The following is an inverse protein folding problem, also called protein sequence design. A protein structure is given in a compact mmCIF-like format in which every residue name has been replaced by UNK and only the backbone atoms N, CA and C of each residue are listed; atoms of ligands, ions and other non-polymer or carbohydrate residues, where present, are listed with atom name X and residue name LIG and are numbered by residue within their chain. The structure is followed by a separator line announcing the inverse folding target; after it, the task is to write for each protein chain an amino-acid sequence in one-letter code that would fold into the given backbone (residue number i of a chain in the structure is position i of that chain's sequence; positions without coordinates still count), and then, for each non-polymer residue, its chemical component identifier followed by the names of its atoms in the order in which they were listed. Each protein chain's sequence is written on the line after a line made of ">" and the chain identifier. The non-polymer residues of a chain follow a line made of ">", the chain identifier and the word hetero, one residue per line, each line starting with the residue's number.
data_IF_414218961026
#
_entry.id   IF_414218961026
#
_cell.length_a   1.000
_cell.length_b   1.000
_cell.length_c   1.000
_cell.angle_alpha   90.00
_cell.angle_beta   90.00
_cell.angle_gamma   90.00
#
_symmetry.space_group_name_H-M   'P 1'
#
loop_
_entity.id
_entity.type
_entity.pdbx_description
1 polymer ?
#
# COMPACT_ATOMS: atom_id res chain seq x y z
N UNK A 1 -14.67 17.51 -10.65
CA UNK A 1 -14.58 16.38 -9.86
C UNK A 1 -12.70 15.96 -10.53
N UNK A 2 -12.18 16.22 -9.14
CA UNK A 2 -10.93 16.00 -9.09
C UNK A 2 -10.37 14.53 -8.81
N UNK A 3 -9.61 13.71 -9.23
CA UNK A 3 -8.93 12.90 -8.46
C UNK A 3 -8.35 13.15 -7.49
N UNK A 4 -8.30 12.46 -5.96
CA UNK A 4 -7.78 12.89 -5.13
C UNK A 4 -5.85 12.34 -5.49
N UNK A 5 -5.37 13.77 -5.20
CA UNK A 5 -4.08 13.76 -5.87
C UNK A 5 -3.06 12.32 -5.62
N UNK A 6 -2.87 11.83 -6.66
CA UNK A 6 -1.48 11.21 -6.86
C UNK A 6 -0.76 12.40 -6.94
N UNK A 7 0.30 12.25 -5.53
CA UNK A 7 1.12 12.94 -5.49
C UNK A 7 1.81 12.39 -6.23
N UNK A 8 2.65 13.15 -7.54
CA UNK A 8 3.31 12.64 -8.64
C UNK A 8 4.87 12.51 -8.51
N UNK A 9 5.09 11.90 -7.37
CA UNK A 9 6.73 11.82 -6.74
C UNK A 9 7.00 10.25 -7.26
N UNK A 10 8.11 10.62 -8.37
CA UNK A 10 8.26 8.80 -8.64
C UNK A 10 8.78 8.17 -7.41
N UNK A 11 8.56 7.34 -7.18
CA UNK A 11 8.34 5.92 -6.09
C UNK A 11 9.99 5.27 -7.16
N UNK A 12 11.07 5.44 -6.42
CA UNK A 12 12.51 4.74 -6.92
C UNK A 12 12.38 3.73 -5.73
N UNK A 13 13.27 2.44 -6.87
CA UNK A 13 13.50 1.77 -5.64
C UNK A 13 14.66 2.06 -4.88
N UNK A 14 15.14 1.45 -3.55
CA UNK A 14 15.59 1.80 -2.84
C UNK A 14 15.32 3.02 -1.74
N UNK A 15 14.60 4.09 -2.18
CA UNK A 15 13.83 4.67 -1.07
C UNK A 15 12.62 4.03 -0.34
N UNK A 16 11.89 4.90 0.72
CA UNK A 16 10.91 3.96 1.54
C UNK A 16 9.70 4.17 0.63
N UNK A 17 9.06 3.05 0.85
CA UNK A 17 7.91 2.65 0.42
C UNK A 17 6.86 3.13 0.75
N UNK A 18 5.80 4.00 0.32
CA UNK A 18 4.76 4.85 0.47
C UNK A 18 4.03 4.16 1.33
N UNK A 19 3.55 4.91 2.66
CA UNK A 19 2.52 4.68 3.47
C UNK A 19 1.18 4.68 2.64
N UNK A 20 0.44 3.59 3.07
CA UNK A 20 -0.99 3.34 3.27
C UNK A 20 -1.59 2.36 4.00
N UNK A 21 -2.70 2.41 4.33
CA UNK A 21 -3.69 1.56 5.19
C UNK A 21 -4.60 1.08 4.33
N UNK A 22 -5.07 -0.26 4.24
CA UNK A 22 -6.03 -0.65 3.50
C UNK A 22 -6.69 -1.58 4.60
N UNK A 23 -8.69 -1.67 3.74
CA UNK A 23 -8.94 -2.83 4.92
C UNK A 23 -8.36 -4.24 4.43
N UNK A 24 -8.62 -5.06 5.10
CA UNK A 24 -8.23 -6.97 4.85
C UNK A 24 -9.42 -7.25 4.49
N UNK A 25 -9.84 -8.44 3.89
CA UNK A 25 -10.94 -9.17 3.59
C UNK A 25 -11.80 -9.51 4.39
N UNK A 26 -11.14 -9.50 5.89
CA UNK A 26 -12.38 -9.73 7.34
C UNK A 26 -12.75 -8.61 7.41
N UNK A 27 -12.23 -7.39 6.98
CA UNK A 27 -12.55 -6.06 7.33
C UNK A 27 -12.45 -5.54 8.59
N UNK A 28 -10.49 -6.03 8.84
CA UNK A 28 -9.91 -5.62 9.76
C UNK A 28 -9.32 -4.54 8.63
N UNK A 29 -8.39 -3.22 9.50
CA UNK A 29 -7.68 -2.21 8.99
C UNK A 29 -6.04 -2.80 9.22
N UNK A 30 -5.76 -2.50 8.13
CA UNK A 30 -3.87 -3.06 8.02
C UNK A 30 -3.32 -1.69 7.98
N UNK A 31 -2.10 -1.85 8.18
CA UNK A 31 -0.98 -0.18 7.54
C UNK A 31 -0.27 -1.07 7.48
N UNK A 32 0.91 -0.63 6.05
CA UNK A 32 1.94 -0.87 5.52
C UNK A 32 3.27 -0.79 6.84
N UNK A 33 3.10 0.41 7.51
CA UNK A 33 3.88 0.41 8.56
C UNK A 33 4.13 -0.37 9.97
N UNK A 34 2.62 -1.11 10.38
CA UNK A 34 2.55 -2.29 11.18
C UNK A 34 3.43 -3.41 11.00
N UNK A 35 3.28 -3.81 9.32
CA UNK A 35 3.45 -5.06 9.34
C UNK A 35 5.11 -5.09 8.59
N UNK A 36 6.11 -3.79 8.39
CA UNK A 36 6.87 -3.68 8.52
C UNK A 36 7.84 -3.69 9.44
N UNK A 37 7.24 -3.05 10.85
CA UNK A 37 7.36 -2.94 12.42
C UNK A 37 7.56 -4.30 12.82
N UNK A 38 6.27 -4.93 12.48
CA UNK A 38 6.32 -6.34 13.66
C UNK A 38 6.72 -8.05 12.02
N UNK A 39 7.00 -7.30 11.42
CA UNK A 39 7.96 -8.52 10.11
C UNK A 39 8.94 -7.89 9.17
N UNK A 40 10.08 -8.80 8.85
CA UNK A 40 11.09 -8.03 8.15
C UNK A 40 10.70 -7.12 6.62
N UNK A 41 10.10 -7.69 6.04
CA UNK A 41 9.24 -7.75 4.68
C UNK A 41 7.83 -8.18 4.42
N UNK A 42 7.28 -6.98 3.66
CA UNK A 42 5.89 -7.37 2.94
C UNK A 42 6.30 -7.37 1.34
N UNK A 43 5.53 -8.16 0.54
CA UNK A 43 5.40 -8.32 -0.63
C UNK A 43 3.52 -7.95 -1.12
N UNK A 44 3.37 -6.84 -1.86
CA UNK A 44 2.61 -6.48 -2.67
C UNK A 44 2.13 -7.01 -3.65
N UNK A 45 1.17 -7.16 -3.64
CA UNK A 45 0.54 -7.90 -5.14
C UNK A 45 -1.27 -7.33 -5.49
N UNK A 46 -1.41 -6.78 -6.76
CA UNK A 46 -1.97 -6.09 -7.10
C UNK A 46 -2.34 -6.69 -7.90
N UNK A 47 -3.68 -7.40 -8.17
CA UNK A 47 -4.41 -7.96 -8.98
C UNK A 47 -6.32 -6.83 -9.10
N UNK A 48 -6.18 -7.09 -10.66
CA UNK A 48 -7.12 -6.00 -11.42
C UNK A 48 -8.59 -6.80 -11.30
N UNK A 49 -9.00 -8.02 -10.88
CA UNK A 49 -9.95 -9.25 -10.82
C UNK A 49 -10.02 -9.36 -12.77
N UNK A 50 -11.01 -10.42 -13.15
CA UNK A 50 -11.36 -10.17 -14.22
C UNK A 50 -12.78 -9.94 -14.15
N UNK A 51 -13.11 -9.54 -15.06
CA UNK A 51 -14.78 -8.39 -15.26
C UNK A 51 -15.52 -9.66 -15.83
#
# INVERSE_FOLDING_TARGET
>A
MALAGCDSNPVSTGGRAPAFTLPAADGTSVSLSDLLDNRAAAVLLFYRGFF
#
